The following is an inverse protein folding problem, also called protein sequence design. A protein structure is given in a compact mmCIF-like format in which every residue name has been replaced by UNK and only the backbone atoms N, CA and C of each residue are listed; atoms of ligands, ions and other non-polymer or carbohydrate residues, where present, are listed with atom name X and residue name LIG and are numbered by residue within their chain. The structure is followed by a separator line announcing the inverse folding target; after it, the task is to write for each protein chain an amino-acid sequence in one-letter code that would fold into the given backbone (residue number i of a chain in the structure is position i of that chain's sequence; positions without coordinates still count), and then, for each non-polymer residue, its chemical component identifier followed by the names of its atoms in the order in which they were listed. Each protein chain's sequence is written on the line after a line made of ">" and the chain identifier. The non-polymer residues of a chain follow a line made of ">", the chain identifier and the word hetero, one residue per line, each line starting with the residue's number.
data_IF_884120256668
#
_entry.id   IF_884120256668
#
_cell.length_a   1.000
_cell.length_b   1.000
_cell.length_c   1.000
_cell.angle_alpha   90.00
_cell.angle_beta   90.00
_cell.angle_gamma   90.00
#
_symmetry.space_group_name_H-M   'P 1'
#
loop_
_entity.id
_entity.type
_entity.pdbx_description
1 polymer ?
#
# COMPACT_ATOMS: atom_id res chain seq x y z
N UNK A 1 -10.48 -55.64 37.58
CA UNK A 1 -9.33 -54.69 37.47
C UNK A 1 -8.77 -54.27 36.09
N UNK A 2 -8.52 -53.16 35.73
CA UNK A 2 -7.91 -53.06 34.27
C UNK A 2 -8.87 -52.51 33.16
N UNK A 3 -9.71 -51.87 32.70
CA UNK A 3 -9.07 -50.02 32.85
C UNK A 3 -8.66 -49.97 31.28
N UNK A 4 -9.44 -49.82 30.26
CA UNK A 4 -8.99 -48.40 29.44
C UNK A 4 -8.10 -48.39 28.59
N UNK A 5 -7.74 -48.29 27.42
CA UNK A 5 -6.60 -48.27 26.24
C UNK A 5 -7.53 -47.00 25.19
N UNK A 6 -8.05 -45.73 25.63
CA UNK A 6 -8.17 -45.00 25.07
C UNK A 6 -7.40 -43.53 25.24
N UNK A 7 -6.42 -43.13 24.99
CA UNK A 7 -5.81 -41.47 24.36
C UNK A 7 -4.60 -42.04 24.45
N UNK A 8 -3.77 -41.65 22.91
CA UNK A 8 -2.51 -41.52 22.83
C UNK A 8 -2.57 -41.33 21.22
N UNK A 9 -3.30 -40.80 20.62
CA UNK A 9 -3.45 -40.24 18.93
C UNK A 9 -3.91 -38.64 18.89
N UNK A 10 -4.15 -38.25 19.99
CA UNK A 10 -4.84 -36.52 19.89
C UNK A 10 -3.79 -35.35 20.12
N UNK A 11 -2.71 -36.22 20.45
CA UNK A 11 -1.55 -34.95 20.70
C UNK A 11 -0.55 -34.06 19.73
N UNK A 12 -0.52 -35.01 18.96
CA UNK A 12 0.42 -34.68 17.72
C UNK A 12 0.04 -33.34 16.63
N UNK A 13 -1.24 -33.04 17.12
CA UNK A 13 -1.73 -32.17 15.52
C UNK A 13 -1.77 -30.74 16.26
N UNK A 14 -1.73 -30.59 17.83
CA UNK A 14 -1.90 -29.13 18.29
C UNK A 14 -0.61 -29.05 18.16
N UNK A 15 0.47 -29.52 18.12
CA UNK A 15 1.52 -28.83 18.32
C UNK A 15 2.24 -28.53 17.03
N UNK A 16 1.88 -28.79 16.03
CA UNK A 16 2.23 -28.26 14.73
C UNK A 16 1.84 -26.50 14.40
N UNK A 17 0.49 -26.62 14.52
CA UNK A 17 -0.12 -25.13 14.27
C UNK A 17 0.66 -23.86 15.48
N UNK A 18 1.35 -24.14 16.13
CA UNK A 18 2.45 -23.28 17.47
C UNK A 18 3.44 -22.85 16.97
N UNK A 19 4.56 -23.64 15.72
CA UNK A 19 5.64 -23.81 15.49
C UNK A 19 5.70 -22.46 14.25
N UNK A 20 4.40 -22.59 13.07
CA UNK A 20 4.60 -21.66 12.00
C UNK A 20 4.41 -20.15 12.25
N UNK A 21 4.42 -19.98 13.96
CA UNK A 21 3.81 -18.30 13.71
C UNK A 21 5.56 -17.74 14.47
N UNK A 22 6.38 -18.14 13.99
CA UNK A 22 7.83 -18.04 14.44
C UNK A 22 8.48 -17.04 13.39
N UNK A 23 8.41 -17.40 12.05
CA UNK A 23 8.30 -16.45 11.10
C UNK A 23 8.01 -15.26 10.36
N UNK A 24 7.31 -14.82 11.35
CA UNK A 24 6.72 -13.56 10.91
C UNK A 24 7.97 -12.93 11.46
N UNK A 25 8.72 -12.11 10.27
CA UNK A 25 9.42 -10.89 10.90
C UNK A 25 8.42 -9.76 11.90
N UNK A 26 9.18 -9.52 13.21
CA UNK A 26 8.45 -8.89 13.99
C UNK A 26 8.83 -7.32 13.38
N UNK A 27 6.94 -6.50 12.78
CA UNK A 27 7.44 -5.80 12.09
C UNK A 27 7.99 -4.56 12.78
N UNK A 28 8.83 -3.75 12.48
CA UNK A 28 9.18 -3.26 13.17
C UNK A 28 8.30 -1.94 13.31
N UNK A 29 7.66 -1.84 13.85
CA UNK A 29 6.15 -0.82 14.56
C UNK A 29 5.27 -0.16 13.22
N UNK A 30 5.55 -1.02 12.15
CA UNK A 30 4.76 -0.92 11.08
C UNK A 30 3.93 -1.68 10.46
N UNK A 31 2.70 -1.43 9.81
CA UNK A 31 2.30 -1.95 8.40
C UNK A 31 2.96 -2.18 7.21
N UNK A 32 2.89 -3.44 6.87
CA UNK A 32 3.05 -4.03 5.49
C UNK A 32 2.04 -4.48 4.52
N UNK A 33 2.17 -3.43 3.54
CA UNK A 33 0.58 -3.31 2.68
C UNK A 33 0.89 -4.03 1.19
N UNK A 34 2.42 -3.77 0.47
CA UNK A 34 2.72 -4.26 -0.57
C UNK A 34 2.42 -5.31 -0.02
N UNK A 35 2.26 -6.33 -1.50
CA UNK A 35 2.12 -8.07 -2.09
C UNK A 35 1.69 -9.00 -0.49
N UNK A 36 0.12 -8.20 0.26
CA UNK A 36 -0.68 -8.04 1.17
C UNK A 36 -1.50 -8.85 0.63
N UNK A 37 -2.79 -9.21 0.94
CA UNK A 37 -4.35 -9.94 0.41
C UNK A 37 -5.05 -9.19 0.64
N UNK A 38 -6.09 -9.37 -0.04
CA UNK A 38 -7.35 -8.29 0.22
C UNK A 38 -7.81 -8.62 2.01
N UNK A 39 -8.05 -9.10 2.47
CA UNK A 39 -7.79 -10.16 3.72
C UNK A 39 -7.17 -9.11 4.87
N UNK A 40 -6.09 -9.30 4.82
CA UNK A 40 -5.04 -8.36 5.59
C UNK A 40 -5.22 -6.90 4.95
N UNK A 41 -5.65 -6.59 4.08
CA UNK A 41 -5.47 -4.77 3.87
C UNK A 41 -6.90 -4.40 4.37
N UNK A 42 -8.43 -5.27 4.39
CA UNK A 42 -9.07 -4.93 5.03
C UNK A 42 -9.40 -4.39 6.81
N UNK A 43 -8.41 -5.43 7.62
CA UNK A 43 -7.97 -5.13 8.51
C UNK A 43 -7.33 -4.04 9.00
N UNK A 44 -6.58 -2.98 8.08
CA UNK A 44 -6.21 -1.48 8.33
C UNK A 44 -6.84 -0.78 7.34
N UNK A 45 -7.37 -0.54 6.34
CA UNK A 45 -8.65 0.38 5.92
C UNK A 45 -10.15 0.54 5.39
N UNK A 46 -10.61 -1.21 6.37
CA UNK A 46 -11.57 -1.59 5.90
C UNK A 46 -12.22 -1.98 4.53
N UNK A 47 -13.69 -2.27 4.32
CA UNK A 47 -13.77 -2.78 3.32
C UNK A 47 -13.70 -1.98 2.16
N UNK A 48 -13.67 -2.32 1.07
CA UNK A 48 -13.33 -1.68 -0.20
C UNK A 48 -15.30 -1.30 -0.61
N UNK A 49 -15.17 -0.31 -1.21
CA UNK A 49 -16.31 0.60 -1.13
C UNK A 49 -16.93 -0.18 -2.89
N UNK A 50 -15.78 -0.25 -3.75
CA UNK A 50 -15.81 -0.89 -4.88
C UNK A 50 -14.61 -1.80 -5.38
N UNK A 51 -15.27 -2.89 -6.51
CA UNK A 51 -14.56 -3.70 -6.69
C UNK A 51 -14.14 -3.86 -8.67
N UNK A 52 -13.40 -3.48 -9.08
CA UNK A 52 -13.33 -3.57 -10.62
C UNK A 52 -12.28 -4.09 -11.44
N UNK A 53 -12.57 -5.54 -11.76
CA UNK A 53 -11.91 -6.21 -12.32
C UNK A 53 -11.48 -5.75 -13.84
N UNK A 54 -10.36 -5.95 -14.19
CA UNK A 54 -9.35 -5.51 -15.85
C UNK A 54 -10.30 -6.16 -16.83
N UNK A 55 -10.26 -5.59 -17.50
CA UNK A 55 -11.04 -5.86 -18.62
C UNK A 55 -9.49 -6.61 -19.47
N UNK A 56 -8.67 -6.66 -19.46
CA UNK A 56 -7.33 -6.83 -20.17
C UNK A 56 -6.33 -8.00 -19.31
N UNK A 57 -7.15 -7.98 -18.33
CA UNK A 57 -6.56 -8.37 -17.40
C UNK A 57 -7.21 -9.43 -16.16
N UNK A 58 -8.10 -10.31 -16.12
CA UNK A 58 -8.76 -11.02 -14.87
C UNK A 58 -8.39 -11.04 -13.39
N UNK A 59 -6.84 -11.16 -13.53
CA UNK A 59 -6.00 -11.30 -12.22
C UNK A 59 -5.85 -10.09 -11.52
N UNK A 60 -5.91 -9.29 -12.79
CA UNK A 60 -5.64 -7.52 -12.03
C UNK A 60 -7.33 -7.36 -11.39
N UNK A 61 -7.06 -6.67 -10.45
CA UNK A 61 -8.61 -5.89 -9.68
C UNK A 61 -7.95 -4.56 -8.61
N UNK A 62 -8.78 -3.51 -9.55
CA UNK A 62 -8.96 -2.27 -8.34
C UNK A 62 -9.70 -2.65 -7.38
N UNK A 63 -9.47 -1.85 -6.39
CA UNK A 63 -9.91 -2.07 -5.21
C UNK A 63 -10.55 -0.40 -4.83
N UNK A 64 -11.41 0.15 -4.24
CA UNK A 64 -11.77 1.93 -3.93
C UNK A 64 -11.94 1.95 -2.49
N UNK A 65 -11.36 2.60 -1.93
CA UNK A 65 -11.42 2.84 0.18
C UNK A 65 -11.82 4.09 -0.06
N UNK A 66 -12.03 4.23 1.16
CA UNK A 66 -13.19 5.49 1.60
C UNK A 66 -11.76 6.25 1.53
N UNK A 67 -11.93 7.63 0.81
CA UNK A 67 -10.93 8.54 1.07
C UNK A 67 -11.22 9.53 1.86
N UNK A 68 -12.02 9.26 3.18
CA UNK A 68 -12.50 10.06 3.85
C UNK A 68 -11.17 10.34 4.75
N UNK A 69 -10.15 9.05 5.35
CA UNK A 69 -8.79 9.33 6.27
C UNK A 69 -7.90 10.20 5.22
N UNK A 70 -8.42 10.22 4.16
CA UNK A 70 -7.06 10.96 2.73
C UNK A 70 -7.21 12.55 3.25
N UNK A 71 -8.27 12.84 2.71
CA UNK A 71 -9.07 14.18 3.30
C UNK A 71 -8.73 14.63 4.97
N UNK A 72 -8.53 13.89 5.85
CA UNK A 72 -8.20 14.50 7.08
C UNK A 72 -6.50 14.71 7.60
N UNK A 73 -5.75 13.25 6.44
CA UNK A 73 -4.45 13.99 6.08
C UNK A 73 -4.25 14.65 5.21
N UNK A 74 -4.78 15.27 3.78
CA UNK A 74 -4.46 16.20 3.26
C UNK A 74 -5.81 16.92 2.92
N UNK A 75 -5.85 17.83 3.98
CA UNK A 75 -7.55 18.80 4.14
C UNK A 75 -7.88 19.38 2.65
N UNK A 76 -6.88 19.86 1.31
CA UNK A 76 -6.83 20.16 0.14
C UNK A 76 -6.96 18.68 -1.01
N UNK A 77 -7.44 17.66 -0.43
CA UNK A 77 -7.56 16.52 -1.25
C UNK A 77 -9.00 16.82 -1.79
N UNK A 78 -9.17 16.73 -3.38
CA UNK A 78 -10.46 16.88 -3.25
C UNK A 78 -11.95 16.21 -3.04
N UNK A 79 -13.07 16.02 -2.82
CA UNK A 79 -14.16 15.46 -2.59
C UNK A 79 -14.48 14.21 -3.40
N UNK A 80 -13.56 14.40 -4.64
CA UNK A 80 -14.34 13.88 -5.63
C UNK A 80 -13.16 12.52 -6.02
N UNK A 81 -12.25 12.88 -4.96
CA UNK A 81 -10.84 12.40 -5.63
C UNK A 81 -10.89 10.94 -4.61
N UNK A 82 -9.62 9.79 -5.17
CA UNK A 82 -10.29 8.58 -4.84
C UNK A 82 -8.89 8.28 -4.60
N UNK A 83 -9.24 6.78 -3.08
CA UNK A 83 -7.82 6.01 -2.85
C UNK A 83 -8.24 4.65 -3.15
N UNK A 84 -7.36 3.84 -3.97
CA UNK A 84 -7.27 2.65 -4.25
C UNK A 84 -6.12 1.72 -3.79
N UNK A 85 -6.49 0.47 -4.29
CA UNK A 85 -5.07 -0.13 -4.15
C UNK A 85 -5.61 -1.50 -5.78
N UNK A 86 -4.35 -1.48 -6.33
CA UNK A 86 -4.59 -2.53 -7.71
C UNK A 86 -3.36 -3.49 -6.94
N UNK A 87 -4.60 -4.84 -7.05
CA UNK A 87 -4.04 -6.24 -6.65
C UNK A 87 -3.75 -7.27 -8.09
N UNK A 88 -2.66 -7.67 -8.18
CA UNK A 88 -2.52 -8.87 -9.26
C UNK A 88 -2.22 -10.10 -8.74
N UNK A 89 -3.24 -11.38 -9.05
CA UNK A 89 -2.92 -12.67 -8.25
C UNK A 89 -3.49 -12.63 -6.55
N UNK A 90 -4.68 -11.37 -6.76
CA UNK A 90 -4.60 -11.01 -5.42
C UNK A 90 -3.65 -10.76 -4.06
N UNK A 91 -2.36 -9.88 -4.70
CA UNK A 91 -1.74 -9.65 -4.32
C UNK A 91 -1.70 -8.14 -4.23
N UNK A 92 -1.45 -6.86 -3.25
CA UNK A 92 -1.40 -5.43 -4.00
C UNK A 92 -0.11 -5.29 -4.40
N UNK A 93 -0.20 -4.50 -5.67
CA UNK A 93 0.78 -4.49 -6.58
C UNK A 93 1.32 -2.75 -6.28
N UNK A 94 0.39 -2.25 -6.49
CA UNK A 94 0.15 -0.55 -6.49
C UNK A 94 -0.46 0.01 -5.46
N UNK A 95 -0.37 1.15 -4.58
CA UNK A 95 -1.44 1.77 -3.97
C UNK A 95 -1.40 3.32 -4.44
N UNK A 96 -2.54 3.70 -4.61
CA UNK A 96 -2.52 5.09 -4.94
C UNK A 96 -3.60 5.87 -4.90
N UNK A 97 -3.86 7.14 -4.81
CA UNK A 97 -3.94 8.25 -4.62
C UNK A 97 -4.27 9.17 -6.59
N UNK A 98 -5.73 9.64 -6.77
CA UNK A 98 -5.98 10.14 -7.78
C UNK A 98 -6.99 11.32 -7.29
N UNK A 99 -6.37 12.64 -7.05
CA UNK A 99 -7.04 14.03 -6.87
C UNK A 99 -8.36 13.65 -7.20
N UNK A 100 -8.26 13.77 -9.31
CA UNK A 100 -9.33 14.58 -9.64
C UNK A 100 -9.26 15.76 -9.68
N UNK A 101 -8.75 16.57 -9.59
CA UNK A 101 -8.19 17.81 -9.50
C UNK A 101 -9.48 18.66 -10.15
N UNK A 102 -10.52 18.95 -10.08
CA UNK A 102 -10.87 20.16 -10.91
C UNK A 102 -10.19 21.21 -11.69
N UNK A 103 -10.21 22.04 -12.85
CA UNK A 103 -9.72 22.77 -13.42
C UNK A 103 -9.29 23.99 -12.40
N UNK A 104 -9.34 24.17 -11.09
CA UNK A 104 -9.14 25.09 -10.33
C UNK A 104 -8.38 24.87 -8.83
N UNK A 105 -8.50 23.64 -8.66
CA UNK A 105 -8.13 23.07 -7.24
C UNK A 105 -6.88 22.70 -7.54
N UNK A 106 -5.86 23.25 -5.81
CA UNK A 106 -4.63 22.69 -5.83
C UNK A 106 -4.48 21.79 -5.04
N UNK A 107 -4.11 20.49 -4.86
CA UNK A 107 -3.99 19.67 -4.40
C UNK A 107 -2.15 19.50 -4.18
N UNK A 108 -1.76 19.69 -2.76
CA UNK A 108 -0.74 19.65 -2.43
C UNK A 108 -0.43 17.98 -2.09
N UNK A 109 0.58 17.24 -2.79
CA UNK A 109 1.13 15.99 -2.59
C UNK A 109 2.10 16.29 -1.44
N UNK A 110 1.91 15.45 0.20
CA UNK A 110 3.35 15.55 0.60
C UNK A 110 3.74 13.39 0.53
N UNK A 111 4.70 12.95 0.22
CA UNK A 111 4.91 11.91 -0.01
C UNK A 111 5.00 11.06 1.32
N UNK A 112 5.50 11.69 2.21
CA UNK A 112 6.16 11.05 3.63
C UNK A 112 5.32 11.00 4.36
N UNK A 113 4.03 12.21 4.36
CA UNK A 113 2.73 11.81 5.42
C UNK A 113 2.52 10.77 4.62
N UNK A 114 1.83 10.62 3.06
CA UNK A 114 0.92 9.17 2.30
C UNK A 114 1.63 7.93 3.15
N UNK A 115 3.04 7.81 3.08
CA UNK A 115 3.87 6.95 3.41
C UNK A 115 3.23 6.48 4.63
N UNK A 116 3.43 7.21 5.70
CA UNK A 116 3.01 7.24 7.15
C UNK A 116 1.81 6.52 7.41
N UNK A 117 0.97 7.55 6.84
CA UNK A 117 -0.40 6.87 6.52
C UNK A 117 -0.69 5.09 5.90
N UNK A 118 -0.28 5.22 5.06
CA UNK A 118 -0.67 3.31 4.68
C UNK A 118 0.55 2.40 5.89
N UNK A 119 1.70 3.09 5.76
CA UNK A 119 2.63 1.72 6.85
C UNK A 119 2.79 1.95 8.30
N UNK A 120 2.49 3.17 8.56
CA UNK A 120 2.16 3.27 9.97
C UNK A 120 3.51 3.39 10.71
N UNK A 121 4.53 4.10 10.01
CA UNK A 121 5.70 4.79 10.11
C UNK A 121 6.30 5.59 9.36
N UNK A 122 7.40 6.90 10.08
CA UNK A 122 8.16 7.37 8.75
C UNK A 122 8.70 6.34 8.04
N UNK A 123 9.41 7.41 6.56
CA UNK A 123 9.96 6.77 5.92
C UNK A 123 10.90 6.76 5.91
N UNK A 124 12.16 5.37 5.94
CA UNK A 124 13.63 5.29 6.89
C UNK A 124 14.25 6.05 5.77
N UNK A 125 13.80 6.47 4.56
CA UNK A 125 14.97 7.51 3.58
C UNK A 125 13.84 8.58 2.58
N UNK A 126 14.34 9.54 2.35
CA UNK A 126 13.98 10.10 0.93
C UNK A 126 14.96 10.78 0.05
N UNK A 127 14.91 9.97 -0.74
CA UNK A 127 15.86 9.38 -1.75
C UNK A 127 15.42 9.92 -3.73
N UNK A 128 15.53 11.15 -4.21
CA UNK A 128 14.94 11.24 -5.40
C UNK A 128 15.55 10.19 -6.44
N UNK A 129 14.95 9.59 -7.79
CA UNK A 129 15.32 9.18 -8.19
C UNK A 129 15.41 10.07 -9.36
N UNK A 130 16.00 9.71 -10.65
CA UNK A 130 16.36 10.29 -11.38
C UNK A 130 15.20 9.94 -12.77
N UNK A 131 14.55 10.79 -12.92
CA UNK A 131 13.42 10.84 -13.63
C UNK A 131 13.80 11.44 -15.28
N UNK A 132 13.67 10.15 -15.93
CA UNK A 132 14.17 10.86 -17.47
C UNK A 132 13.11 11.44 -18.28
N UNK A 133 12.00 12.49 -17.99
CA UNK A 133 11.42 13.05 -18.82
C UNK A 133 10.74 14.28 -17.75
N UNK A 134 10.58 15.17 -18.70
CA UNK A 134 9.32 16.70 -17.91
C UNK A 134 9.02 17.04 -19.25
N UNK A 135 7.48 17.15 -19.63
CA UNK A 135 7.21 18.05 -20.70
C UNK A 135 6.51 19.06 -19.96
N UNK A 136 6.37 20.01 -21.02
CA UNK A 136 6.21 21.42 -20.86
C UNK A 136 4.70 21.55 -19.92
N UNK A 137 5.09 22.06 -18.85
CA UNK A 137 4.06 22.59 -17.35
C UNK A 137 4.06 21.29 -16.65
N UNK A 138 4.88 20.13 -17.09
CA UNK A 138 4.43 18.83 -16.21
C UNK A 138 6.05 18.70 -15.49
N UNK A 139 5.91 18.60 -14.00
CA UNK A 139 7.37 17.58 -13.61
C UNK A 139 6.77 16.34 -13.23
N UNK A 140 7.55 15.13 -13.60
CA UNK A 140 7.53 14.00 -12.96
C UNK A 140 8.33 13.74 -12.01
N UNK A 141 7.89 12.81 -10.90
CA UNK A 141 8.98 13.03 -9.77
C UNK A 141 8.64 11.21 -9.65
N UNK A 142 9.50 11.07 -8.78
CA UNK A 142 10.07 9.57 -8.49
C UNK A 142 11.25 9.47 -7.29
N UNK A 143 11.05 8.75 -6.07
CA UNK A 143 11.61 8.75 -5.13
C UNK A 143 11.59 7.63 -4.09
N UNK A 144 12.54 6.85 -4.18
CA UNK A 144 12.98 5.81 -2.81
C UNK A 144 12.34 6.41 -1.47
N UNK A 145 11.31 5.52 -0.73
CA UNK A 145 11.15 5.80 1.01
C UNK A 145 11.40 4.90 1.33
N UNK A 146 11.93 3.96 1.01
CA UNK A 146 12.71 2.83 2.41
C UNK A 146 11.91 1.48 2.00
N UNK A 147 12.46 0.79 2.56
CA UNK A 147 11.88 -0.79 2.58
C UNK A 147 11.09 -1.35 1.42
N UNK A 148 11.85 -1.23 0.27
CA UNK A 148 11.73 -1.52 -1.05
C UNK A 148 10.45 -0.76 -1.50
N UNK A 149 9.75 0.87 -1.21
CA UNK A 149 9.01 1.41 -1.56
C UNK A 149 9.43 2.61 -2.11
N UNK A 150 8.79 3.03 -3.26
CA UNK A 150 8.98 3.80 -4.63
C UNK A 150 7.62 5.18 -4.20
N UNK A 151 7.31 6.23 -4.33
CA UNK A 151 6.52 6.85 -4.88
C UNK A 151 6.84 7.59 -6.14
N UNK A 152 5.89 7.89 -6.70
CA UNK A 152 5.68 8.49 -8.18
C UNK A 152 4.23 9.23 -8.22
N UNK A 153 4.45 10.49 -8.83
CA UNK A 153 3.49 11.51 -8.94
C UNK A 153 4.24 12.73 -10.10
N UNK A 154 3.33 13.41 -10.71
CA UNK A 154 3.18 14.09 -11.23
C UNK A 154 2.67 15.91 -10.63
N UNK A 155 3.82 16.90 -10.62
CA UNK A 155 3.34 18.01 -10.62
C UNK A 155 3.14 18.67 -11.66
N UNK A 156 1.97 19.89 -11.60
CA UNK A 156 2.05 20.67 -12.58
C UNK A 156 0.57 22.15 -11.73
N UNK A 157 0.63 22.88 -13.23
CA UNK A 157 0.12 24.31 -12.07
C UNK A 157 -1.25 23.92 -11.08
N UNK A 158 -1.83 23.44 -11.36
CA UNK A 158 -3.27 22.66 -10.48
C UNK A 158 -2.92 21.93 -9.72
N UNK A 159 -1.54 21.51 -9.29
CA UNK A 159 -1.18 20.53 -8.09
C UNK A 159 -0.94 19.57 -8.30
N UNK A 160 -0.81 18.10 -7.74
CA UNK A 160 -0.10 17.53 -7.92
C UNK A 160 -1.24 15.90 -8.26
N UNK A 161 -0.89 14.99 -9.50
CA UNK A 161 -1.67 13.86 -9.69
C UNK A 161 -0.81 12.47 -10.12
N UNK A 162 -1.31 11.19 -10.35
CA UNK A 162 -1.01 10.21 -10.59
C UNK A 162 0.16 9.82 -9.18
N UNK A 163 -0.41 9.79 -8.91
CA UNK A 163 0.62 9.14 -7.32
C UNK A 163 0.15 8.21 -6.60
N UNK A 164 1.46 7.52 -6.97
CA UNK A 164 1.41 5.65 -6.71
C UNK A 164 2.32 5.56 -5.75
N UNK A 165 2.66 4.59 -4.82
CA UNK A 165 3.61 4.26 -4.16
C UNK A 165 3.37 2.76 -4.83
N UNK A 166 4.61 2.10 -4.71
CA UNK A 166 4.82 0.79 -5.61
C UNK A 166 6.11 -0.35 -4.95
N UNK A 167 6.21 -1.46 -4.93
CA UNK A 167 7.27 -2.32 -4.57
C UNK A 167 8.55 -2.15 -5.67
N UNK A 168 9.93 -1.93 -5.50
CA UNK A 168 10.84 -1.18 -5.94
C UNK A 168 12.38 -1.78 -5.18
N UNK A 169 12.90 -2.95 -5.73
CA UNK A 169 14.29 -3.37 -5.19
C UNK A 169 15.35 -2.74 -4.48
N UNK A 170 15.44 -1.70 -5.71
CA UNK A 170 16.18 -0.74 -5.21
C UNK A 170 16.26 0.32 -4.16
N UNK A 171 15.01 0.18 -3.50
CA UNK A 171 14.37 1.17 -2.35
C UNK A 171 14.71 0.29 -1.14
N UNK A 172 15.29 -1.09 -1.35
CA UNK A 172 15.55 -2.14 -0.24
C UNK A 172 17.15 -1.38 0.78
N UNK A 173 16.82 -1.57 1.70
CA UNK A 173 18.18 -1.91 2.61
C UNK A 173 19.73 -2.10 1.95
N UNK A 174 21.04 -1.87 2.44
CA UNK A 174 21.11 -0.93 2.72
C UNK A 174 20.93 0.35 1.99
N UNK A 175 20.41 1.25 2.47
CA UNK A 175 20.19 2.60 1.49
C UNK A 175 21.40 2.94 1.38
N UNK A 176 21.59 3.27 -0.11
CA UNK A 176 23.17 3.59 -0.66
C UNK A 176 23.00 5.15 -1.20
#
# INVERSE_FOLDING_TARGET
>A
MKQTQVTLLTILSISYLLIAGWFAPPALAGRYVLNQTPQTIQRYFGRPLKIETSATNPKQKTYFYSALPIRRLFPTFPVQGQFGMTYVNDRVRTIWLSPRTPENGNFSYNPKAFFNYIFGYQPPIFKQLQVSGGHEGFADYKACLGDGVITTYIEYRLGTDQISLTYDPVCEPPYK
#
